data_IF_120521109886
#
_entry.id   IF_120521109886
#
_cell.length_a   1.000
_cell.length_b   1.000
_cell.length_c   1.000
_cell.angle_alpha   90.00
_cell.angle_beta   90.00
_cell.angle_gamma   90.00
#
_symmetry.space_group_name_H-M   'P 1'
#
loop_
_entity.id
_entity.type
_entity.pdbx_description
1 polymer ?
#
# COMPACT_ATOMS: atom_id res chain seq x y z
N UNK A 1 5.69 1.90 -1.92
CA UNK A 1 6.04 0.10 -1.23
C UNK A 1 7.37 0.42 -0.61
N UNK A 2 7.44 -0.80 0.29
CA UNK A 2 8.86 -0.56 1.10
C UNK A 2 8.65 -1.95 1.83
N UNK A 3 10.31 -2.43 2.29
CA UNK A 3 10.46 -3.54 2.96
C UNK A 3 10.42 -3.28 4.43
N UNK A 4 10.10 -4.44 4.87
CA UNK A 4 9.78 -4.40 6.56
C UNK A 4 10.42 -5.41 6.74
N UNK A 5 11.44 -5.83 8.20
CA UNK A 5 11.90 -7.18 8.79
C UNK A 5 10.96 -7.76 9.88
N UNK A 6 9.99 -8.71 9.64
CA UNK A 6 9.30 -9.34 10.01
C UNK A 6 9.85 -11.26 10.60
N UNK A 7 10.19 -11.39 12.18
CA UNK A 7 11.02 -12.87 12.44
C UNK A 7 12.36 -12.92 11.55
N UNK A 8 13.17 -11.91 11.01
CA UNK A 8 14.18 -11.89 10.11
C UNK A 8 14.23 -12.43 8.94
N UNK A 9 13.06 -12.07 8.39
CA UNK A 9 12.53 -12.33 6.57
C UNK A 9 12.20 -10.72 6.45
N UNK A 10 12.36 -10.17 5.00
CA UNK A 10 12.03 -9.45 4.19
C UNK A 10 10.87 -9.01 4.13
N UNK A 11 9.62 -8.25 4.20
CA UNK A 11 8.29 -8.23 4.07
C UNK A 11 7.86 -6.90 3.41
N UNK A 12 6.91 -7.21 2.49
CA UNK A 12 6.47 -6.16 1.62
C UNK A 12 5.24 -5.11 2.12
N UNK A 13 5.52 -3.99 2.17
CA UNK A 13 4.33 -3.32 3.18
C UNK A 13 4.40 -2.09 2.10
N UNK A 14 3.04 -2.66 1.38
CA UNK A 14 1.94 -1.74 0.33
C UNK A 14 1.29 -0.68 1.19
N UNK A 15 1.47 0.76 0.78
CA UNK A 15 0.35 1.47 1.91
C UNK A 15 -0.15 2.58 0.35
N UNK A 16 -1.73 3.15 0.57
CA UNK A 16 -2.24 3.79 -0.05
C UNK A 16 -2.42 5.06 0.98
N UNK A 17 -2.27 6.28 0.44
CA UNK A 17 -2.30 7.46 1.17
C UNK A 17 -3.37 8.37 0.12
N UNK A 18 -4.32 9.34 0.12
CA UNK A 18 -5.24 10.22 -0.39
C UNK A 18 -3.98 11.30 -0.61
N UNK A 19 -4.38 12.34 -1.48
CA UNK A 19 -3.87 13.63 -1.90
C UNK A 19 -3.21 14.15 -0.43
N UNK A 20 -3.82 14.13 0.46
CA UNK A 20 -3.73 15.03 1.28
C UNK A 20 -2.44 14.65 2.29
N UNK A 21 -2.09 12.94 1.92
CA UNK A 21 -0.93 12.29 2.90
C UNK A 21 -1.59 11.87 3.73
N UNK A 22 -3.10 11.21 4.25
CA UNK A 22 -3.31 10.92 5.12
C UNK A 22 -3.64 9.00 4.39
N UNK A 23 -3.25 8.30 5.40
CA UNK A 23 -3.21 6.43 5.54
C UNK A 23 -4.88 6.57 5.19
N UNK A 24 -5.23 6.20 3.81
CA UNK A 24 -6.04 5.44 3.19
C UNK A 24 -6.04 4.19 4.32
N UNK A 25 -4.82 3.16 4.06
CA UNK A 25 -4.78 1.88 4.65
C UNK A 25 -3.91 1.18 4.06
N UNK A 26 -3.08 -0.15 4.53
CA UNK A 26 -1.86 -0.69 4.65
C UNK A 26 -2.11 -2.30 3.75
N UNK A 27 -0.91 -3.17 3.41
CA UNK A 27 -0.94 -4.23 3.54
C UNK A 27 0.32 -5.06 3.70
N UNK A 28 0.25 -5.88 4.18
CA UNK A 28 1.68 -6.70 4.65
C UNK A 28 1.93 -8.00 3.61
N UNK A 29 2.46 -8.40 2.78
CA UNK A 29 2.93 -9.29 2.17
C UNK A 29 3.92 -10.04 2.29
N UNK A 30 4.28 -10.90 1.44
CA UNK A 30 5.15 -11.90 1.49
C UNK A 30 6.44 -11.93 0.39
N UNK A 31 4.51 -11.45 -0.94
CA UNK A 31 5.49 -11.55 -1.98
C UNK A 31 4.67 -10.28 -3.03
N UNK A 32 5.66 -9.66 -3.86
CA UNK A 32 4.82 -8.66 -4.32
C UNK A 32 3.98 -9.29 -5.50
N UNK A 33 3.44 -10.19 -5.46
CA UNK A 33 2.42 -11.22 -6.18
C UNK A 33 1.11 -10.23 -6.97
N UNK A 34 0.66 -10.43 -8.30
CA UNK A 34 -0.27 -9.70 -9.02
C UNK A 34 -2.19 -9.77 -7.56
N UNK A 35 -2.30 -11.07 -6.99
CA UNK A 35 -2.94 -11.30 -6.73
C UNK A 35 -3.07 -10.54 -5.38
N UNK A 36 -1.87 -10.22 -4.42
CA UNK A 36 -1.65 -9.44 -3.60
C UNK A 36 -2.27 -7.87 -3.66
N UNK A 37 -1.56 -7.33 -4.88
CA UNK A 37 -1.64 -6.29 -5.19
C UNK A 37 -3.38 -5.78 -5.95
N UNK A 38 -3.73 -6.89 -6.44
CA UNK A 38 -5.28 -6.75 -6.61
C UNK A 38 -6.09 -6.44 -5.74
N UNK A 39 -5.74 -7.62 -4.58
CA UNK A 39 -7.00 -7.45 -3.53
C UNK A 39 -6.15 -6.35 -2.61
N UNK A 40 -5.33 -5.90 -2.48
CA UNK A 40 -4.97 -4.34 -1.82
C UNK A 40 -5.50 -3.07 -2.13
N UNK A 41 -5.38 -3.40 -3.76
CA UNK A 41 -6.65 -2.08 -4.20
C UNK A 41 -8.12 -2.54 -4.29
N UNK A 42 -8.58 -3.60 -4.40
CA UNK A 42 -9.93 -3.61 -3.87
C UNK A 42 -10.20 -3.17 -2.36
N UNK A 43 -9.43 -3.79 -1.41
CA UNK A 43 -9.55 -3.01 -0.07
C UNK A 43 -9.86 -1.83 0.37
N UNK A 44 -8.91 -1.36 -0.32
CA UNK A 44 -8.56 0.53 -0.56
C UNK A 44 -9.55 1.04 -1.24
N UNK A 45 -10.34 0.34 -2.13
CA UNK A 45 -11.50 0.76 -3.28
C UNK A 45 -12.78 1.00 -2.35
N UNK A 46 -12.59 0.25 -1.65
CA UNK A 46 -13.71 -0.05 -0.59
C UNK A 46 -14.49 0.63 0.35
N UNK A 47 -13.96 2.11 0.39
CA UNK A 47 -13.47 3.16 1.38
C UNK A 47 -14.33 4.10 0.81
N UNK A 48 -15.22 4.60 1.16
CA UNK A 48 -16.25 5.83 0.51
C UNK A 48 -15.65 6.65 -0.05
N UNK A 49 -15.32 7.46 0.53
CA UNK A 49 -13.99 8.83 -0.06
C UNK A 49 -12.66 8.15 -1.04
N UNK A 50 -12.52 7.15 -1.51
CA UNK A 50 -11.99 6.60 -2.35
C UNK A 50 -12.27 5.67 -3.76
N UNK A 51 -13.59 5.31 -3.21
CA UNK A 51 -14.38 4.54 -4.19
C UNK A 51 -14.51 4.32 -5.61
N UNK A 52 -14.18 5.83 -6.11
CA UNK A 52 -14.39 6.93 -7.65
C UNK A 52 -13.23 7.24 -7.51
N UNK A 53 -11.76 7.20 -7.71
CA UNK A 53 -10.63 7.69 -7.82
C UNK A 53 -10.34 8.05 -9.04
N UNK A 54 -10.28 9.61 -9.67
CA UNK A 54 -9.75 9.88 -11.23
C UNK A 54 -8.60 9.73 -11.40
N UNK A 55 -7.33 10.04 -10.82
CA UNK A 55 -5.93 9.11 -10.81
C UNK A 55 -5.50 7.88 -9.56
N UNK A 56 -4.66 7.01 -9.87
CA UNK A 56 -3.92 6.03 -8.68
C UNK A 56 -2.10 6.70 -8.75
N UNK A 57 -1.39 6.85 -8.51
CA UNK A 57 -0.41 7.12 -8.48
C UNK A 57 0.14 5.68 -7.79
N UNK A 58 1.09 4.98 -8.73
CA UNK A 58 2.12 3.46 -8.10
C UNK A 58 3.06 3.84 -8.52
N UNK A 59 3.95 2.71 -8.22
CA UNK A 59 5.48 2.76 -8.62
C UNK A 59 5.73 1.82 -10.26
N UNK A 60 6.58 2.32 -10.21
CA UNK A 60 6.98 1.25 -11.78
C UNK A 60 6.98 -0.49 -11.37
N UNK A 61 6.09 -0.74 -10.29
CA UNK A 61 6.72 -2.21 -10.24
C UNK A 61 5.36 -2.90 -11.69
N UNK A 62 5.26 -3.49 -12.35
CA UNK A 62 4.71 -4.17 -13.51
C UNK A 62 3.56 -5.13 -13.16
N UNK A 63 3.38 -5.62 -12.29
CA UNK A 63 2.07 -6.35 -11.11
C UNK A 63 0.84 -4.75 -10.82
N UNK A 64 1.07 -3.80 -10.96
CA UNK A 64 -0.12 -2.79 -10.39
C UNK A 64 -0.85 -2.74 -11.67
N UNK A 65 -0.02 -2.42 -12.86
CA UNK A 65 -1.16 -2.32 -14.09
C UNK A 65 -1.36 -3.20 -14.51
N UNK A 66 -1.07 -4.52 -14.36
CA UNK A 66 -2.01 -5.74 -15.22
C UNK A 66 -2.79 -5.86 -13.97
N UNK A 67 -3.26 -5.63 -12.50
CA UNK A 67 -3.85 -5.86 -11.49
C UNK A 67 -5.06 -4.40 -10.96
N UNK A 68 -4.77 -3.45 -12.33
CA UNK A 68 -5.13 -2.43 -12.29
C UNK A 68 -6.32 -2.92 -13.20
N UNK A 69 -5.82 -3.54 -14.58
CA UNK A 69 -6.93 -3.51 -15.67
C UNK A 69 -7.74 -4.79 -15.51
N UNK A 70 -7.55 -5.49 -14.46
CA UNK A 70 -8.42 -6.86 -14.13
C UNK A 70 -9.46 -5.86 -13.10
N UNK A 71 -9.48 -5.03 -12.52
CA UNK A 71 -10.29 -4.15 -11.61
C UNK A 71 -11.26 -3.45 -12.41
N UNK A 72 -10.68 -3.21 -13.29
CA UNK A 72 -11.45 -2.25 -14.80
C UNK A 72 -12.50 -3.41 -15.48
N UNK A 73 -11.43 -4.03 -15.96
CA UNK A 73 -12.59 -5.32 -16.59
C UNK A 73 -13.97 -5.92 -15.56
N UNK A 74 -13.57 -6.30 -14.01
CA UNK A 74 -14.26 -6.23 -13.08
C UNK A 74 -15.61 -5.03 -12.89
N UNK A 75 -15.29 -4.17 -13.83
CA UNK A 75 -15.89 -3.10 -13.29
C UNK A 75 -16.25 -2.23 -11.63
N UNK A 76 -14.97 -2.64 -10.95
CA UNK A 76 -14.77 -2.11 -10.01
C UNK A 76 -14.02 -0.96 -9.49
N UNK A 77 -13.80 -0.40 -11.01
CA UNK A 77 -13.02 0.97 -10.59
C UNK A 77 -13.76 1.67 -12.01
N UNK A 78 -13.58 3.14 -11.87
CA UNK A 78 -14.50 3.73 -13.77
C UNK A 78 -13.38 3.38 -14.23
N UNK A 79 -13.47 3.15 -15.43
CA UNK A 79 -13.07 3.46 -17.25
C UNK A 79 -11.88 4.74 -17.38
N UNK A 80 -12.37 5.40 -16.89
CA UNK A 80 -11.98 6.87 -17.01
C UNK A 80 -10.79 7.14 -16.18
N UNK A 81 -10.48 5.98 -15.36
CA UNK A 81 -9.32 6.46 -14.21
C UNK A 81 -8.16 5.84 -14.65
N UNK A 82 -7.22 6.88 -14.27
CA UNK A 82 -5.96 7.19 -14.80
C UNK A 82 -4.65 6.11 -13.99
N UNK A 83 -4.06 5.80 -14.48
CA UNK A 83 -2.85 5.12 -13.97
C UNK A 83 -1.91 5.92 -14.41
N UNK A 84 -0.92 6.25 -13.24
CA UNK A 84 0.23 7.06 -13.43
C UNK A 84 1.54 6.53 -13.01
N UNK A 85 2.53 6.35 -13.57
CA UNK A 85 3.79 5.54 -12.93
C UNK A 85 5.18 6.81 -12.87
N UNK A 86 4.33 7.32 -11.88
CA UNK A 86 5.76 8.42 -11.97
C UNK A 86 6.41 8.60 -10.65
N UNK A 87 8.07 8.11 -10.75
CA UNK A 87 8.65 7.98 -9.22
C UNK A 87 8.51 9.12 -8.52
N UNK A 88 8.26 10.79 -9.11
CA UNK A 88 8.46 11.86 -7.81
C UNK A 88 7.14 11.87 -7.02
N UNK A 89 6.00 11.59 -7.86
CA UNK A 89 4.67 11.52 -6.97
C UNK A 89 4.89 10.86 -6.17
N UNK A 90 5.43 9.59 -5.66
CA UNK A 90 5.67 8.50 -4.76
C UNK A 90 6.27 9.49 -3.76
N UNK A 91 6.85 10.63 -3.70
CA UNK A 91 7.82 11.15 -2.53
C UNK A 91 7.47 11.22 -1.25
N UNK A 92 6.40 11.31 -1.51
CA UNK A 92 5.24 11.34 -0.18
C UNK A 92 4.94 10.29 0.39
N UNK A 93 4.90 9.26 0.04
CA UNK A 93 4.68 8.08 0.53
C UNK A 93 6.39 7.19 0.23
N UNK A 94 7.13 7.49 -0.13
CA UNK A 94 8.63 7.14 0.36
C UNK A 94 8.98 7.84 1.85
N UNK A 95 8.37 9.18 1.58
CA UNK A 95 8.97 10.12 3.31
C UNK A 95 8.40 9.29 4.18
N UNK A 96 6.89 8.88 3.80
CA UNK A 96 6.25 8.74 5.12
C UNK A 96 6.68 7.26 5.51
N UNK A 97 7.18 6.41 4.40
CA UNK A 97 8.54 5.28 4.96
C UNK A 97 9.00 5.26 6.12
N UNK A 98 9.31 6.45 6.09
CA UNK A 98 10.65 6.74 7.18
C UNK A 98 10.27 6.77 8.89
N UNK A 99 8.95 7.11 8.83
CA UNK A 99 8.96 7.27 10.08
C UNK A 99 8.20 5.62 10.39
N UNK A 100 7.55 4.85 9.47
CA UNK A 100 7.44 3.35 10.17
C UNK A 100 8.35 2.45 9.94
N UNK A 101 9.17 3.28 9.43
CA UNK A 101 10.99 2.48 9.80
C UNK A 101 11.42 2.70 11.19
N UNK A 102 11.63 3.61 11.25
CA UNK A 102 11.86 4.42 12.76
C UNK A 102 11.40 3.79 13.99
N UNK A 103 9.90 3.77 13.69
CA UNK A 103 8.69 3.16 14.84
C UNK A 103 9.32 1.87 14.92
N UNK A 104 8.91 1.02 13.85
CA UNK A 104 9.38 -0.37 13.60
C UNK A 104 10.50 -0.99 14.55
N UNK A 105 11.91 -0.38 14.04
CA UNK A 105 13.07 -0.35 14.50
C UNK A 105 13.58 -0.08 15.93
N UNK A 106 12.86 0.96 16.53
CA UNK A 106 12.76 1.05 18.30
C UNK A 106 11.82 -0.03 19.27
N UNK A 107 11.02 -0.41 18.32
CA UNK A 107 10.09 -1.85 18.70
C UNK A 107 10.87 -3.12 18.87
N UNK A 108 12.46 -3.16 18.42
CA UNK A 108 13.22 -4.47 18.64
C UNK A 108 12.97 -5.42 17.16
N UNK A 109 12.43 -5.03 16.18
CA UNK A 109 11.94 -5.47 15.14
C UNK A 109 10.61 -6.51 15.56
N UNK A 110 9.90 -6.99 14.18
CA UNK A 110 8.79 -7.59 15.01
C UNK A 110 8.86 -9.07 14.51
N UNK A 111 8.27 -9.69 15.45
CA UNK A 111 8.73 -11.27 15.77
C UNK A 111 7.49 -12.26 14.91
N UNK A 112 6.39 -11.76 14.76
CA UNK A 112 5.82 -12.89 14.16
C UNK A 112 4.98 -11.79 13.09
N UNK A 113 4.63 -12.78 11.95
CA UNK A 113 3.58 -11.72 10.97
C UNK A 113 2.65 -11.61 11.64
N UNK A 114 1.40 -12.36 12.02
CA UNK A 114 0.12 -11.68 12.49
C UNK A 114 0.55 -10.29 13.67
N UNK A 115 1.25 -10.28 14.41
CA UNK A 115 1.52 -9.08 14.92
C UNK A 115 2.19 -8.15 14.56
N UNK A 116 2.96 -8.50 13.84
CA UNK A 116 3.00 -7.31 12.90
C UNK A 116 1.98 -6.41 12.11
N UNK A 117 1.05 -6.83 11.87
CA UNK A 117 -0.31 -6.59 11.12
C UNK A 117 -0.78 -5.61 12.15
N UNK A 118 -0.93 -6.06 13.65
CA UNK A 118 -1.83 -5.03 14.66
C UNK A 118 -0.47 -4.14 14.78
N UNK A 119 0.37 -4.09 14.86
CA UNK A 119 1.78 -3.34 15.28
C UNK A 119 1.27 -2.12 14.41
N UNK A 120 1.62 -2.69 13.21
CA UNK A 120 1.36 -2.04 11.94
C UNK A 120 0.32 -0.86 12.08
N UNK A 121 -1.10 -1.59 11.83
CA UNK A 121 -2.74 -0.77 11.86
C UNK A 121 -2.25 -0.05 13.31
N UNK A 122 -1.73 -0.06 14.92
CA UNK A 122 -1.83 1.15 15.90
C UNK A 122 -0.85 1.81 15.15
N UNK A 123 0.40 1.69 14.95
CA UNK A 123 1.12 2.51 13.91
C UNK A 123 0.41 4.08 13.43
N UNK A 124 -0.06 3.35 12.27
CA UNK A 124 -0.72 3.97 10.88
C UNK A 124 -2.30 4.81 11.66
N UNK A 125 -2.62 4.24 12.51
CA UNK A 125 -3.56 5.07 13.32
C UNK A 125 -3.07 5.88 14.53
N UNK A 126 -2.31 6.14 14.69
CA UNK A 126 -1.64 7.55 15.23
C UNK A 126 -0.44 8.40 14.24
N UNK A 127 -0.99 8.16 12.85
CA UNK A 127 -0.32 8.80 11.82
C UNK A 127 -1.09 9.24 11.34
#
# INVERSE_FOLDING_TARGET
ETYIKVKGQWLYLCRAVDSKGNTIDFCLSKTRDQKAAKHFFKKVLRFFHVSKPRVITVDKNPTYPIAIEQLKKEKSIPDGMQLRQQKYLNNMVEQDHRFIKKRILSMLRLKSFDTAIYILSGVEAMH
#
